data_IF_184077726326
#
_entry.id   IF_184077726326
#
_cell.length_a   1.000
_cell.length_b   1.000
_cell.length_c   1.000
_cell.angle_alpha   90.00
_cell.angle_beta   90.00
_cell.angle_gamma   90.00
#
_symmetry.space_group_name_H-M   'P 1'
#
loop_
_entity.id
_entity.type
_entity.pdbx_description
1 polymer ?
#
# COMPACT_ATOMS: atom_id res chain seq x y z
N UNK A 1 17.56 9.28 1.75
CA UNK A 1 17.10 8.23 1.93
C UNK A 1 18.49 7.29 0.96
N UNK A 2 18.31 5.90 1.41
CA UNK A 2 19.05 5.07 0.55
C UNK A 2 18.65 4.65 -0.89
N UNK A 3 19.56 4.70 -1.83
CA UNK A 3 19.29 4.55 -3.13
C UNK A 3 18.80 3.59 -3.67
N UNK A 4 18.81 2.32 -2.65
CA UNK A 4 17.95 0.94 -2.68
C UNK A 4 16.19 1.49 -2.85
N UNK A 5 16.29 2.34 -1.12
CA UNK A 5 15.10 2.50 -1.12
C UNK A 5 14.21 3.38 -2.17
N UNK A 6 14.99 4.88 -2.63
CA UNK A 6 14.41 5.68 -3.76
C UNK A 6 14.03 4.58 -4.88
N UNK A 7 14.77 3.70 -5.21
CA UNK A 7 14.14 3.42 -6.21
C UNK A 7 12.93 1.89 -6.07
N UNK A 8 13.60 1.50 -5.07
CA UNK A 8 11.92 0.23 -4.56
C UNK A 8 10.84 1.06 -4.37
N UNK A 9 10.64 2.18 -3.96
CA UNK A 9 9.67 3.43 -3.51
C UNK A 9 8.99 3.37 -4.88
N UNK A 10 9.89 4.23 -6.03
CA UNK A 10 9.58 4.79 -7.43
C UNK A 10 8.82 3.54 -8.40
N UNK A 11 9.31 1.98 -8.14
CA UNK A 11 9.21 1.26 -8.49
C UNK A 11 7.62 0.33 -8.28
N UNK A 12 7.14 0.43 -7.00
CA UNK A 12 6.05 0.51 -6.05
C UNK A 12 5.31 1.28 -6.34
N UNK A 13 5.51 2.61 -6.61
CA UNK A 13 4.65 3.72 -7.18
C UNK A 13 3.81 2.83 -8.75
N UNK A 14 4.90 2.92 -9.33
CA UNK A 14 4.23 2.58 -10.91
C UNK A 14 3.75 1.23 -11.39
N UNK A 15 4.40 0.36 -10.31
CA UNK A 15 3.07 -0.47 -10.59
C UNK A 15 2.11 -0.70 -9.74
N UNK A 16 2.10 0.35 -8.96
CA UNK A 16 0.59 0.28 -8.09
C UNK A 16 -0.59 1.22 -8.52
N UNK A 17 -0.07 1.87 -9.72
CA UNK A 17 -0.70 2.65 -10.64
C UNK A 17 -0.82 2.17 -11.91
N UNK A 18 0.02 1.22 -12.83
CA UNK A 18 -0.55 0.33 -13.64
C UNK A 18 -1.41 -0.64 -13.43
N UNK A 19 -1.52 -1.57 -12.25
CA UNK A 19 -2.84 -2.15 -12.02
C UNK A 19 -3.75 -2.20 -12.27
N UNK A 20 -4.53 -0.72 -12.33
CA UNK A 20 -6.13 -0.86 -12.54
C UNK A 20 -5.76 -0.70 -14.25
N UNK A 21 -4.90 -0.52 -14.61
CA UNK A 21 -4.72 -0.53 -16.49
C UNK A 21 -4.69 -1.80 -16.89
N UNK A 22 -3.80 -2.58 -16.35
CA UNK A 22 -3.58 -4.20 -16.38
C UNK A 22 -4.71 -5.15 -15.94
N UNK A 23 -5.67 -4.76 -15.21
CA UNK A 23 -6.86 -5.54 -14.75
C UNK A 23 -6.09 -6.23 -13.67
N UNK A 24 -4.73 -6.09 -12.40
CA UNK A 24 -4.47 -7.00 -11.74
C UNK A 24 -4.22 -6.50 -10.79
N UNK A 25 -4.96 -6.62 -9.52
CA UNK A 25 -5.20 -5.85 -8.67
C UNK A 25 -3.72 -6.88 -7.59
N UNK A 26 -3.04 -7.97 -7.85
CA UNK A 26 -1.71 -8.88 -7.55
C UNK A 26 -0.78 -9.01 -8.63
N UNK A 27 -0.34 -7.95 -9.02
CA UNK A 27 0.91 -8.00 -10.42
C UNK A 27 2.12 -7.30 -9.50
N UNK A 28 1.73 -6.41 -8.52
CA UNK A 28 3.23 -6.17 -7.91
C UNK A 28 3.64 -7.57 -7.30
N UNK A 29 3.20 -8.86 -7.03
CA UNK A 29 3.64 -10.14 -6.25
C UNK A 29 4.27 -10.67 -7.59
N UNK A 30 4.22 -10.48 -9.07
CA UNK A 30 4.55 -10.77 -10.02
C UNK A 30 5.60 -9.84 -10.40
N UNK A 31 5.88 -9.27 -10.37
CA UNK A 31 7.06 -8.05 -9.72
C UNK A 31 7.94 -8.14 -9.10
N UNK A 32 7.74 -8.57 -7.56
CA UNK A 32 8.28 -8.76 -6.63
C UNK A 32 9.44 -10.38 -7.14
N UNK A 33 8.33 -11.54 -7.48
CA UNK A 33 9.27 -12.81 -8.12
C UNK A 33 10.01 -12.33 -8.88
N UNK A 34 10.04 -11.53 -9.82
CA UNK A 34 10.98 -11.12 -11.04
C UNK A 34 12.42 -10.28 -9.95
N UNK A 35 12.00 -9.95 -9.13
CA UNK A 35 13.16 -8.99 -8.58
C UNK A 35 13.59 -10.04 -7.41
N UNK A 36 12.85 -11.49 -6.59
CA UNK A 36 13.80 -11.77 -5.88
C UNK A 36 14.59 -13.01 -6.96
N UNK A 37 14.38 -12.91 -7.80
CA UNK A 37 15.67 -13.81 -8.47
C UNK A 37 17.00 -13.19 -9.51
N UNK A 38 16.72 -11.70 -9.47
CA UNK A 38 17.47 -10.51 -9.03
C UNK A 38 18.79 -9.80 -8.66
N UNK A 39 17.91 -9.90 -7.42
CA UNK A 39 18.03 -9.00 -6.49
C UNK A 39 17.08 -9.10 -5.02
N UNK A 40 17.33 -9.88 -3.71
CA UNK A 40 16.62 -10.39 -2.68
C UNK A 40 16.59 -8.79 -2.15
N UNK A 41 17.64 -8.02 -2.42
CA UNK A 41 17.52 -6.99 -1.21
C UNK A 41 16.70 -5.67 -1.96
N UNK A 42 16.22 -5.42 -3.44
CA UNK A 42 15.84 -4.99 -3.52
C UNK A 42 14.62 -5.12 -4.03
N UNK A 43 14.15 -6.50 -4.16
CA UNK A 43 12.81 -7.10 -3.36
C UNK A 43 12.47 -6.79 -2.28
N UNK A 44 13.19 -7.19 -1.33
CA UNK A 44 12.35 -6.81 0.32
C UNK A 44 12.18 -4.99 0.47
N UNK A 45 13.16 -4.23 -0.10
CA UNK A 45 12.65 -2.74 0.15
C UNK A 45 11.43 -2.42 -0.81
N UNK A 46 11.05 -3.08 -1.98
CA UNK A 46 10.56 -2.97 -2.96
C UNK A 46 8.63 -3.63 -2.04
N UNK A 47 8.54 -4.98 -1.66
CA UNK A 47 7.70 -5.12 -1.08
C UNK A 47 7.28 -4.41 0.24
N UNK A 48 8.56 -3.85 0.65
CA UNK A 48 8.13 -3.07 2.01
C UNK A 48 7.64 -1.54 1.70
N UNK A 49 7.96 -0.80 0.29
CA UNK A 49 7.12 -0.12 -0.23
C UNK A 49 5.51 -0.27 -1.01
N UNK A 50 5.75 -1.30 -1.24
CA UNK A 50 4.07 -1.74 -1.55
C UNK A 50 3.33 -1.94 -0.33
N UNK A 51 3.84 -2.24 0.39
CA UNK A 51 3.05 -2.78 1.86
C UNK A 51 2.77 -1.41 1.81
N UNK A 52 3.86 -0.32 2.37
CA UNK A 52 3.44 0.94 2.87
C UNK A 52 2.35 2.00 2.18
N UNK A 53 2.42 1.75 0.77
CA UNK A 53 1.66 2.49 -0.26
C UNK A 53 0.50 1.94 0.32
N UNK A 54 0.09 0.64 0.12
CA UNK A 54 -1.24 -0.36 0.62
C UNK A 54 -1.99 0.41 1.76
N UNK A 55 -1.02 0.23 2.89
CA UNK A 55 -1.70 0.64 4.36
C UNK A 55 -1.77 2.35 4.08
N UNK A 56 -0.98 3.08 3.85
CA UNK A 56 -1.51 4.75 3.20
C UNK A 56 -2.73 4.44 2.26
N UNK A 57 -3.09 3.80 1.22
CA UNK A 57 -4.28 4.07 0.74
C UNK A 57 -5.28 3.87 1.56
N UNK A 58 -5.29 2.83 1.96
CA UNK A 58 -6.46 2.52 2.94
C UNK A 58 -6.62 3.33 3.98
N UNK A 59 -5.68 4.08 4.62
CA UNK A 59 -5.92 5.23 5.55
C UNK A 59 -6.60 6.38 4.79
N UNK A 60 -5.72 6.65 3.94
CA UNK A 60 -6.56 7.92 2.86
C UNK A 60 -8.51 7.58 2.90
N UNK A 61 -8.76 6.26 2.76
CA UNK A 61 -9.77 5.92 1.83
C UNK A 61 -10.75 6.20 3.59
N UNK A 62 -10.19 5.89 4.59
CA UNK A 62 -10.67 5.79 5.50
C UNK A 62 -10.89 7.51 6.68
N UNK A 63 -10.26 8.26 6.02
CA UNK A 63 -9.99 9.58 6.45
C UNK A 63 -10.83 10.43 5.66
N UNK A 64 -11.37 10.41 4.09
CA UNK A 64 -12.05 10.53 2.90
C UNK A 64 -13.62 10.23 3.53
N UNK A 65 -13.84 8.96 4.07
CA UNK A 65 -14.98 8.33 4.57
C UNK A 65 -15.53 9.48 5.81
N UNK A 66 -14.43 9.13 6.75
CA UNK A 66 -14.85 9.78 7.77
C UNK A 66 -15.28 11.54 7.75
N UNK A 67 -14.18 12.20 6.67
CA UNK A 67 -14.99 13.63 6.60
C UNK A 67 -15.84 13.79 5.78
N UNK A 68 -16.32 12.91 4.55
CA UNK A 68 -17.72 12.69 4.29
C UNK A 68 -19.02 12.75 5.28
N UNK A 69 -18.72 11.94 6.20
CA UNK A 69 -19.97 11.36 6.90
C UNK A 69 -20.31 12.26 7.77
N UNK A 70 -19.26 13.22 8.51
CA UNK A 70 -19.12 14.50 9.27
C UNK A 70 -19.64 15.40 8.57
N UNK A 71 -19.60 15.73 7.21
CA UNK A 71 -20.46 16.73 6.54
C UNK A 71 -21.85 16.61 6.40
N UNK A 72 -22.32 15.12 5.96
CA UNK A 72 -23.52 14.93 5.98
C UNK A 72 -24.44 14.59 6.99
N UNK A 73 -23.34 14.94 8.30
CA UNK A 73 -24.23 14.63 10.07
C UNK A 73 -24.73 13.02 10.13
N UNK A 74 -23.31 12.22 9.54
CA UNK A 74 -23.51 10.76 9.72
C UNK A 74 -22.23 10.56 10.56
N UNK A 75 -22.74 9.18 11.03
CA UNK A 75 -22.11 8.75 12.45
C UNK A 75 -20.47 8.41 11.27
N UNK A 76 -18.87 8.72 11.82
CA UNK A 76 -17.69 8.39 11.14
C UNK A 76 -17.57 6.46 11.01
N UNK A 77 -17.39 6.36 10.19
CA UNK A 77 -16.96 4.72 10.01
C UNK A 77 -15.71 4.37 11.17
N UNK A 78 -16.37 3.34 11.57
CA UNK A 78 -15.58 2.19 12.49
C UNK A 78 -14.00 2.33 12.59
N UNK A 79 -13.49 2.50 12.93
CA UNK A 79 -12.18 2.14 12.71
C UNK A 79 -11.35 0.60 12.68
N UNK A 80 -10.63 -0.11 12.14
CA UNK A 80 -9.68 -1.57 12.55
C UNK A 80 -10.06 -2.08 14.37
N UNK A 81 -10.63 -2.81 14.30
CA UNK A 81 -10.46 -3.32 15.74
C UNK A 81 -8.99 -3.43 16.41
N UNK A 82 -8.87 -2.77 17.49
CA UNK A 82 -7.73 -2.95 17.90
C UNK A 82 -7.31 -4.24 18.27
N UNK A 83 -6.27 -5.10 18.02
CA UNK A 83 -5.76 -6.24 17.88
C UNK A 83 -4.82 -6.25 19.00
N UNK A 84 -4.47 -5.27 19.66
CA UNK A 84 -3.88 -5.30 20.90
C UNK A 84 -3.98 -5.39 22.20
N UNK A 85 -5.60 -5.13 22.51
CA UNK A 85 -6.37 -5.11 23.58
C UNK A 85 -6.48 -6.86 23.80
N UNK A 86 -6.11 -7.57 23.59
CA UNK A 86 -6.36 -9.19 23.50
C UNK A 86 -4.78 -10.02 23.99
N UNK A 87 -3.96 -9.53 24.57
CA UNK A 87 -2.73 -10.32 25.32
C UNK A 87 -2.86 -10.30 26.60
#
# INVERSE_FOLDING_TARGET
>A
MSFIQDLADQLAKDVLDSQQELGDDTFYEQVGRVLLAASPTLQEAYMTSIRIRLAERRGRDFLVKALKAKREGAKAPDAPRDLSAGH
#
